data_IF_128509414028
#
_entry.id   IF_128509414028
#
_cell.length_a   1.000
_cell.length_b   1.000
_cell.length_c   1.000
_cell.angle_alpha   90.00
_cell.angle_beta   90.00
_cell.angle_gamma   90.00
#
_symmetry.space_group_name_H-M   'P 1'
#
loop_
_entity.id
_entity.type
_entity.pdbx_description
1 polymer ?
#
# COMPACT_ATOMS: atom_id res chain seq x y z
N UNK A 1 6.72 -18.67 -54.17
CA UNK A 1 7.78 -20.25 -54.32
C UNK A 1 6.86 -21.30 -54.09
N UNK A 2 7.41 -22.17 -54.61
CA UNK A 2 7.32 -23.95 -53.85
C UNK A 2 8.15 -23.61 -52.87
N UNK A 3 7.51 -23.97 -51.50
CA UNK A 3 7.96 -24.34 -50.55
C UNK A 3 9.29 -25.00 -49.88
N UNK A 4 9.17 -25.78 -51.39
CA UNK A 4 10.22 -26.98 -51.22
C UNK A 4 11.79 -26.37 -51.54
N UNK A 5 12.11 -24.91 -51.73
CA UNK A 5 13.24 -24.22 -52.00
C UNK A 5 14.36 -24.07 -50.75
N UNK A 6 14.00 -23.74 -49.82
CA UNK A 6 14.30 -24.03 -48.45
C UNK A 6 14.64 -24.90 -47.69
N UNK A 7 13.52 -25.95 -48.08
CA UNK A 7 13.11 -27.12 -46.92
C UNK A 7 13.74 -28.07 -46.52
N UNK A 8 14.35 -28.02 -47.45
CA UNK A 8 15.70 -29.35 -47.68
C UNK A 8 16.99 -28.84 -47.26
N UNK A 9 17.28 -27.96 -46.87
CA UNK A 9 18.47 -27.91 -45.69
C UNK A 9 19.25 -28.40 -45.05
N UNK A 10 18.30 -29.29 -44.43
CA UNK A 10 18.76 -30.09 -43.25
C UNK A 10 19.85 -31.31 -43.33
N UNK A 11 20.73 -32.10 -44.72
CA UNK A 11 20.99 -33.11 -44.94
C UNK A 11 22.60 -32.86 -45.01
N UNK A 12 23.35 -31.95 -44.59
CA UNK A 12 24.98 -32.35 -44.76
C UNK A 12 25.35 -31.24 -43.51
N UNK A 13 26.24 -31.33 -42.54
CA UNK A 13 26.69 -30.50 -41.68
C UNK A 13 27.66 -29.52 -42.76
N UNK A 14 27.40 -28.31 -42.69
CA UNK A 14 28.44 -27.19 -43.79
C UNK A 14 29.67 -26.77 -43.15
N UNK A 15 30.85 -27.68 -43.39
CA UNK A 15 32.09 -27.29 -43.60
C UNK A 15 32.47 -25.87 -44.21
N UNK A 16 32.09 -25.97 -45.45
CA UNK A 16 32.44 -25.71 -46.96
C UNK A 16 32.05 -23.93 -47.00
N UNK A 17 33.12 -23.07 -47.24
CA UNK A 17 32.52 -21.93 -47.17
C UNK A 17 31.74 -20.95 -48.30
N UNK A 18 32.09 -21.86 -49.38
CA UNK A 18 31.48 -21.61 -51.14
C UNK A 18 29.56 -21.98 -50.45
N UNK A 19 29.68 -22.97 -49.97
CA UNK A 19 28.37 -23.56 -49.62
C UNK A 19 27.07 -22.40 -49.07
N UNK A 20 28.02 -21.65 -48.01
CA UNK A 20 27.49 -20.49 -47.09
C UNK A 20 27.54 -19.29 -47.87
N UNK A 21 28.29 -18.95 -48.77
CA UNK A 21 28.08 -17.70 -49.56
C UNK A 21 27.13 -18.04 -50.61
N UNK A 22 27.05 -19.24 -51.61
CA UNK A 22 25.83 -19.43 -52.42
C UNK A 22 24.89 -19.02 -51.94
N UNK A 23 24.37 -19.95 -50.48
CA UNK A 23 23.00 -20.06 -49.60
C UNK A 23 23.03 -18.12 -49.42
N UNK A 24 23.92 -17.23 -48.98
CA UNK A 24 23.54 -15.99 -48.78
C UNK A 24 23.12 -15.02 -50.00
N UNK A 25 23.91 -15.59 -50.82
CA UNK A 25 23.72 -14.54 -52.61
C UNK A 25 22.07 -14.91 -53.14
N UNK A 26 21.61 -16.25 -52.47
CA UNK A 26 19.89 -17.12 -52.95
C UNK A 26 18.94 -15.50 -52.00
N UNK A 27 19.86 -15.69 -50.41
CA UNK A 27 18.92 -14.75 -49.18
C UNK A 27 18.88 -13.43 -49.88
N UNK A 28 20.13 -12.87 -49.79
CA UNK A 28 19.92 -11.38 -50.69
C UNK A 28 19.47 -10.90 -52.04
N UNK A 29 19.26 -12.23 -52.76
CA UNK A 29 18.84 -11.99 -54.04
C UNK A 29 17.29 -11.93 -53.97
N UNK A 30 16.71 -12.35 -52.98
CA UNK A 30 15.41 -12.74 -52.40
C UNK A 30 15.16 -11.19 -52.06
N UNK A 31 15.93 -10.68 -50.90
CA UNK A 31 15.12 -9.37 -50.30
C UNK A 31 15.76 -8.39 -51.05
N UNK A 32 16.51 -8.21 -52.44
CA UNK A 32 16.71 -7.20 -53.40
C UNK A 32 15.61 -7.15 -54.27
N UNK A 33 14.43 -8.30 -54.12
CA UNK A 33 13.34 -8.61 -55.16
C UNK A 33 12.54 -8.46 -54.45
N UNK A 34 12.32 -8.19 -53.08
CA UNK A 34 11.32 -7.86 -51.75
C UNK A 34 10.71 -9.18 -51.59
N UNK A 35 10.66 -9.76 -52.18
CA UNK A 35 10.45 -11.31 -51.81
C UNK A 35 10.48 -12.06 -49.92
N UNK A 36 11.84 -11.38 -49.36
CA UNK A 36 12.31 -11.26 -47.77
C UNK A 36 12.42 -10.15 -47.72
N UNK A 37 12.36 -9.99 -46.29
CA UNK A 37 12.52 -8.64 -45.24
C UNK A 37 13.53 -8.63 -44.69
N UNK A 38 14.70 -8.00 -44.54
CA UNK A 38 16.15 -8.07 -43.51
C UNK A 38 15.54 -8.24 -42.00
N UNK A 39 15.66 -8.83 -41.30
CA UNK A 39 15.31 -9.27 -39.72
C UNK A 39 13.51 -9.31 -39.99
N UNK A 40 13.15 -10.17 -40.73
CA UNK A 40 11.90 -10.32 -40.83
C UNK A 40 11.31 -11.56 -40.68
N UNK A 41 10.55 -12.51 -40.14
CA UNK A 41 10.17 -13.67 -39.60
C UNK A 41 10.95 -14.91 -40.72
N UNK A 42 10.37 -14.92 -41.94
CA UNK A 42 11.09 -16.23 -42.51
C UNK A 42 12.33 -15.60 -43.12
N UNK A 43 13.10 -14.62 -43.18
CA UNK A 43 14.42 -14.52 -43.53
C UNK A 43 15.28 -14.57 -42.09
N UNK A 44 14.92 -14.72 -41.05
CA UNK A 44 15.38 -15.33 -39.36
C UNK A 44 15.19 -16.95 -39.64
N UNK A 45 14.51 -17.48 -39.93
CA UNK A 45 13.53 -18.82 -39.77
C UNK A 45 14.85 -19.02 -41.00
N UNK A 46 14.75 -18.99 -42.15
CA UNK A 46 15.88 -19.35 -43.03
C UNK A 46 17.28 -19.51 -42.44
N UNK A 47 17.64 -18.31 -42.38
CA UNK A 47 19.14 -18.50 -41.31
C UNK A 47 19.27 -18.90 -39.95
N UNK A 48 18.20 -19.34 -39.07
CA UNK A 48 18.33 -20.29 -37.76
C UNK A 48 18.55 -21.28 -38.43
N UNK A 49 17.76 -22.12 -39.41
CA UNK A 49 18.05 -23.57 -39.88
C UNK A 49 18.89 -23.64 -40.38
N UNK A 50 19.60 -22.66 -41.50
CA UNK A 50 20.70 -22.93 -41.92
C UNK A 50 22.28 -23.09 -40.94
N UNK A 51 22.24 -21.72 -40.11
CA UNK A 51 23.30 -22.16 -38.53
C UNK A 51 23.38 -22.86 -37.97
N UNK A 52 21.83 -23.95 -37.69
CA UNK A 52 22.12 -24.94 -37.01
C UNK A 52 22.89 -26.15 -37.96
N UNK A 53 23.20 -26.00 -38.85
CA UNK A 53 23.90 -26.79 -39.49
C UNK A 53 25.19 -25.96 -40.20
N UNK A 54 25.71 -25.09 -39.76
CA UNK A 54 26.82 -24.76 -40.18
C UNK A 54 28.03 -24.89 -38.63
N UNK A 55 29.47 -24.83 -39.18
CA UNK A 55 30.56 -24.99 -38.19
C UNK A 55 30.68 -23.18 -38.14
N UNK A 56 31.34 -23.16 -36.62
CA UNK A 56 31.65 -22.09 -35.52
C UNK A 56 32.52 -21.23 -36.87
N UNK A 57 33.82 -22.34 -36.67
CA UNK A 57 35.14 -21.74 -37.29
C UNK A 57 35.30 -20.85 -39.09
N UNK A 58 34.05 -21.66 -38.61
CA UNK A 58 33.90 -21.37 -40.69
C UNK A 58 33.39 -20.00 -40.93
N UNK A 59 32.22 -19.58 -40.31
CA UNK A 59 31.85 -18.53 -40.34
C UNK A 59 32.86 -16.76 -39.97
N UNK A 60 33.24 -17.91 -39.12
CA UNK A 60 34.58 -16.92 -37.78
C UNK A 60 35.79 -16.39 -39.32
N UNK A 61 36.07 -17.43 -39.73
CA UNK A 61 37.06 -17.34 -40.76
C UNK A 61 36.75 -16.06 -41.90
N UNK A 62 35.44 -16.53 -42.41
CA UNK A 62 34.62 -15.94 -43.54
C UNK A 62 34.74 -14.35 -42.80
N UNK A 63 33.76 -14.35 -41.95
CA UNK A 63 33.93 -12.69 -41.24
C UNK A 63 35.20 -11.96 -41.54
N UNK A 64 36.22 -12.46 -40.52
CA UNK A 64 37.72 -12.15 -40.80
C UNK A 64 38.49 -12.13 -41.92
N UNK A 65 37.79 -12.83 -43.39
CA UNK A 65 38.51 -12.53 -44.28
C UNK A 65 38.50 -11.43 -44.41
N UNK A 66 39.86 -10.45 -45.50
CA UNK A 66 40.19 -9.58 -46.18
C UNK A 66 39.15 -9.32 -46.89
N UNK A 67 39.04 -10.03 -47.67
CA UNK A 67 38.04 -10.43 -49.21
C UNK A 67 37.01 -11.58 -48.88
N UNK A 68 35.86 -11.23 -49.62
CA UNK A 68 35.35 -12.54 -50.24
C UNK A 68 34.80 -12.81 -51.48
N UNK A 69 34.84 -13.60 -52.16
CA UNK A 69 35.02 -13.84 -53.21
C UNK A 69 33.18 -14.64 -53.36
N UNK A 70 32.13 -13.64 -54.45
CA UNK A 70 30.85 -13.47 -54.34
C UNK A 70 30.14 -12.69 -55.82
N UNK A 71 29.36 -13.25 -56.26
CA UNK A 71 28.75 -12.31 -56.78
C UNK A 71 27.33 -11.27 -56.12
N UNK A 72 27.51 -11.42 -55.14
CA UNK A 72 26.58 -9.92 -54.44
C UNK A 72 27.42 -9.19 -53.73
N UNK A 73 26.28 -8.27 -53.41
CA UNK A 73 27.38 -7.16 -52.93
C UNK A 73 28.17 -7.87 -51.35
N UNK A 74 29.39 -7.46 -51.09
CA UNK A 74 30.09 -8.00 -50.19
C UNK A 74 29.60 -7.72 -48.75
N UNK A 75 28.95 -6.43 -48.62
CA UNK A 75 28.09 -5.93 -47.63
C UNK A 75 26.97 -6.78 -47.50
N UNK A 76 26.24 -6.70 -48.20
CA UNK A 76 25.10 -7.76 -48.08
C UNK A 76 25.68 -9.34 -47.36
N UNK A 77 26.79 -10.06 -48.05
CA UNK A 77 27.62 -11.21 -47.39
C UNK A 77 28.07 -11.13 -46.17
N UNK A 78 28.56 -9.81 -46.19
CA UNK A 78 29.53 -9.66 -44.18
C UNK A 78 28.19 -9.38 -43.27
N UNK A 79 27.06 -9.37 -43.63
CA UNK A 79 25.88 -9.00 -42.70
C UNK A 79 25.21 -9.96 -42.64
N UNK A 80 24.99 -11.25 -44.01
CA UNK A 80 24.26 -12.51 -43.44
C UNK A 80 25.13 -13.17 -42.48
N UNK A 81 26.71 -13.10 -42.70
CA UNK A 81 27.48 -14.32 -41.95
C UNK A 81 27.46 -13.32 -40.62
N UNK A 82 26.93 -12.10 -40.28
CA UNK A 82 26.91 -11.70 -39.04
C UNK A 82 25.98 -12.16 -38.18
N UNK A 83 24.48 -11.97 -38.90
CA UNK A 83 23.61 -12.56 -38.64
C UNK A 83 23.39 -14.21 -38.18
N UNK A 84 23.75 -14.82 -39.59
CA UNK A 84 24.34 -16.23 -39.43
C UNK A 84 25.02 -16.57 -38.23
N UNK A 85 26.38 -15.54 -37.87
CA UNK A 85 27.16 -16.28 -36.39
C UNK A 85 25.85 -16.14 -35.43
N UNK A 86 25.56 -14.79 -35.02
CA UNK A 86 24.46 -14.90 -34.28
C UNK A 86 23.19 -15.71 -33.92
N UNK A 87 22.64 -16.02 -35.14
CA UNK A 87 21.59 -17.39 -35.02
C UNK A 87 21.95 -18.47 -34.59
N UNK A 88 23.72 -18.86 -34.92
CA UNK A 88 24.51 -20.32 -35.11
C UNK A 88 24.91 -19.89 -33.20
N UNK A 89 25.04 -18.50 -32.60
CA UNK A 89 25.57 -18.74 -31.22
C UNK A 89 23.84 -18.98 -29.98
N UNK A 90 23.03 -18.40 -30.38
CA UNK A 90 21.75 -18.34 -29.60
C UNK A 90 21.28 -19.83 -29.97
N UNK A 91 21.31 -20.20 -31.22
CA UNK A 91 20.41 -21.24 -31.50
C UNK A 91 20.77 -22.88 -31.77
N UNK A 92 20.96 -24.45 -31.40
CA UNK A 92 19.69 -24.65 -30.66
C UNK A 92 19.83 -24.44 -29.01
N UNK A 93 21.02 -23.85 -28.27
CA UNK A 93 21.78 -24.20 -27.09
C UNK A 93 22.60 -22.33 -26.90
N UNK A 94 21.76 -21.60 -26.03
CA UNK A 94 22.67 -19.87 -26.12
C UNK A 94 23.77 -20.56 -25.53
N UNK A 95 24.88 -19.60 -26.51
CA UNK A 95 26.45 -19.92 -25.41
C UNK A 95 26.47 -18.87 -24.44
N UNK A 96 27.41 -18.94 -23.85
CA UNK A 96 27.23 -18.43 -22.21
C UNK A 96 27.80 -16.61 -22.66
N UNK A 97 27.16 -15.64 -21.99
CA UNK A 97 26.97 -14.25 -22.13
C UNK A 97 28.57 -13.80 -22.60
N UNK A 98 29.43 -14.24 -22.11
CA UNK A 98 31.16 -13.52 -22.41
C UNK A 98 31.39 -13.90 -24.47
N UNK A 99 30.72 -15.36 -24.66
CA UNK A 99 31.33 -15.64 -25.98
C UNK A 99 30.04 -14.55 -26.78
N UNK A 100 29.05 -14.45 -26.53
CA UNK A 100 27.80 -13.60 -27.17
C UNK A 100 28.77 -12.23 -27.10
N UNK A 101 29.15 -11.43 -26.06
CA UNK A 101 29.33 -9.72 -25.98
C UNK A 101 30.74 -9.93 -26.78
N UNK A 102 31.76 -11.09 -26.72
CA UNK A 102 33.00 -11.15 -27.85
C UNK A 102 32.37 -10.68 -28.88
N UNK A 103 31.40 -11.92 -29.42
CA UNK A 103 31.01 -11.78 -30.85
C UNK A 103 30.45 -10.22 -31.19
N UNK A 104 29.75 -9.82 -30.24
CA UNK A 104 29.84 -8.13 -30.89
C UNK A 104 31.07 -7.11 -30.93
N UNK A 105 32.02 -7.11 -29.74
CA UNK A 105 33.39 -6.80 -29.83
C UNK A 105 33.99 -6.73 -30.82
N UNK A 106 34.34 -8.09 -31.69
CA UNK A 106 35.13 -8.05 -32.57
C UNK A 106 34.45 -8.08 -33.88
N UNK A 107 33.11 -8.21 -34.13
CA UNK A 107 32.37 -7.95 -35.43
C UNK A 107 31.94 -6.68 -35.52
N UNK A 108 31.38 -5.50 -34.53
CA UNK A 108 30.44 -4.54 -34.96
C UNK A 108 30.80 -3.61 -35.93
N UNK A 109 32.40 -3.94 -35.24
CA UNK A 109 32.98 -2.82 -36.61
C UNK A 109 33.70 -3.05 -37.81
N UNK A 110 33.40 -4.48 -38.36
CA UNK A 110 33.77 -5.21 -39.65
C UNK A 110 32.55 -5.64 -40.51
N UNK A 111 31.33 -5.46 -39.73
CA UNK A 111 30.05 -5.19 -40.21
C UNK A 111 29.38 -3.93 -40.82
N UNK A 112 28.56 -3.81 -42.19
CA UNK A 112 27.78 -2.93 -42.69
C UNK A 112 26.92 -2.46 -41.53
N UNK A 113 26.79 -0.78 -41.93
CA UNK A 113 25.89 -0.07 -40.83
C UNK A 113 24.61 -0.19 -41.55
N UNK A 114 23.81 -1.07 -41.02
CA UNK A 114 22.71 -1.58 -41.22
C UNK A 114 21.39 -0.86 -39.98
N UNK A 115 20.82 -0.34 -40.80
CA UNK A 115 19.14 0.09 -39.70
C UNK A 115 18.76 -1.71 -38.84
N UNK A 116 18.58 -2.61 -39.34
CA UNK A 116 18.68 -3.83 -38.42
C UNK A 116 19.90 -4.45 -37.84
N UNK A 117 20.91 -3.87 -37.93
CA UNK A 117 21.85 -4.05 -37.24
C UNK A 117 21.92 -3.66 -35.50
N UNK A 118 21.17 -3.21 -35.05
CA UNK A 118 21.01 -2.64 -33.67
C UNK A 118 19.89 -3.68 -33.56
N UNK A 119 19.20 -4.24 -34.13
CA UNK A 119 18.39 -5.47 -33.47
C UNK A 119 18.95 -6.56 -33.43
N UNK A 120 19.95 -7.07 -34.29
CA UNK A 120 20.47 -8.66 -33.92
C UNK A 120 21.33 -8.28 -32.48
N UNK A 121 22.06 -7.09 -33.09
CA UNK A 121 22.90 -7.49 -31.75
C UNK A 121 22.53 -7.04 -30.27
N UNK A 122 21.22 -5.94 -30.35
CA UNK A 122 20.24 -6.67 -29.14
C UNK A 122 19.92 -7.79 -28.78
N UNK A 123 19.63 -9.20 -29.59
CA UNK A 123 19.39 -10.10 -29.44
C UNK A 123 20.74 -10.87 -28.81
N UNK A 124 21.72 -10.69 -28.98
CA UNK A 124 23.06 -11.26 -28.09
C UNK A 124 22.64 -10.70 -26.72
N UNK A 125 22.21 -9.23 -26.13
CA UNK A 125 22.42 -8.92 -25.20
C UNK A 125 21.26 -9.29 -24.10
N UNK A 126 19.97 -9.77 -25.27
CA UNK A 126 18.65 -10.35 -23.92
C UNK A 126 19.51 -11.60 -23.27
N UNK A 127 20.63 -11.65 -23.73
CA UNK A 127 20.76 -13.12 -22.60
C UNK A 127 22.03 -12.91 -21.46
N UNK A 128 22.00 -11.66 -21.86
CA UNK A 128 23.12 -10.49 -20.58
C UNK A 128 22.22 -11.09 -19.03
N UNK A 129 23.26 -11.34 -18.06
CA UNK A 129 22.98 -11.81 -16.81
C UNK A 129 23.17 -10.55 -15.78
N UNK A 130 23.57 -9.28 -15.95
CA UNK A 130 23.64 -8.44 -15.15
C UNK A 130 22.57 -7.59 -15.70
N UNK A 131 21.99 -6.51 -14.86
CA UNK A 131 21.36 -5.18 -15.22
C UNK A 131 21.93 -4.02 -16.39
N UNK A 132 23.03 -4.04 -16.69
CA UNK A 132 23.96 -3.11 -17.47
C UNK A 132 23.87 -4.19 -18.98
N UNK A 133 23.98 -4.97 -18.70
CA UNK A 133 23.83 -6.04 -20.07
C UNK A 133 22.35 -5.87 -20.69
N UNK A 134 21.27 -5.68 -19.84
CA UNK A 134 20.36 -5.64 -19.80
C UNK A 134 19.77 -4.25 -20.94
N UNK A 135 20.48 -3.39 -20.09
CA UNK A 135 20.07 -2.09 -20.30
C UNK A 135 20.91 -1.68 -22.01
N UNK A 136 21.80 -2.20 -21.77
CA UNK A 136 22.62 -2.46 -23.74
C UNK A 136 21.78 -3.14 -24.34
N UNK A 137 21.05 -4.24 -24.15
CA UNK A 137 20.07 -4.76 -25.04
C UNK A 137 18.81 -4.10 -25.43
N UNK A 138 17.98 -3.45 -24.07
CA UNK A 138 17.14 -2.65 -24.73
C UNK A 138 17.04 -1.54 -25.37
N UNK A 139 18.05 -1.16 -24.87
CA UNK A 139 19.09 0.49 -25.67
C UNK A 139 19.21 -0.16 -27.18
N UNK A 140 19.99 -1.03 -27.83
CA UNK A 140 19.77 -1.44 -29.15
C UNK A 140 18.57 -2.06 -29.40
N UNK A 141 17.71 -2.69 -29.08
CA UNK A 141 16.54 -3.02 -29.10
C UNK A 141 15.30 -1.33 -29.83
N UNK A 142 15.44 -0.71 -29.09
CA UNK A 142 14.80 0.82 -29.16
C UNK A 142 15.53 1.21 -30.48
N UNK A 143 16.62 1.70 -30.26
CA UNK A 143 18.00 2.01 -31.92
C UNK A 143 16.97 0.91 -32.95
N UNK A 144 16.68 0.09 -32.95
CA UNK A 144 16.04 -0.59 -34.04
C UNK A 144 14.89 -0.10 -34.26
N UNK A 145 14.09 0.15 -33.24
CA UNK A 145 12.28 0.16 -33.12
C UNK A 145 13.04 1.70 -33.76
N UNK A 146 13.28 2.86 -33.65
CA UNK A 146 13.48 4.22 -33.85
C UNK A 146 14.05 4.25 -35.28
N UNK A 147 14.72 3.40 -35.68
CA UNK A 147 15.24 3.24 -37.13
C UNK A 147 13.73 2.87 -38.31
N UNK A 148 12.80 2.94 -37.96
CA UNK A 148 11.63 3.14 -38.34
C UNK A 148 11.44 2.00 -39.43
N UNK A 149 11.91 0.96 -39.59
CA UNK A 149 11.62 -0.55 -40.30
C UNK A 149 10.53 -0.79 -39.75
N UNK A 150 9.29 -0.82 -40.42
CA UNK A 150 8.07 -2.45 -40.49
C UNK A 150 8.35 -3.44 -40.65
N UNK A 151 9.09 -3.89 -39.51
CA UNK A 151 9.08 -5.51 -38.68
C UNK A 151 8.34 -5.54 -38.08
N UNK A 152 7.87 -6.84 -37.62
CA UNK A 152 6.75 -6.98 -36.11
C UNK A 152 7.98 -7.82 -35.72
N UNK A 153 8.73 -8.70 -35.88
CA UNK A 153 10.09 -8.79 -35.14
C UNK A 153 10.62 -8.07 -34.19
N UNK A 154 11.09 -6.93 -35.11
CA UNK A 154 11.69 -5.79 -34.60
C UNK A 154 10.99 -5.01 -33.19
N UNK A 155 9.63 -5.15 -33.39
CA UNK A 155 8.83 -4.34 -32.79
C UNK A 155 8.35 -5.55 -31.27
N UNK A 156 8.52 -6.78 -31.52
CA UNK A 156 8.41 -7.59 -30.66
C UNK A 156 9.38 -7.47 -29.72
N UNK A 157 10.34 -8.13 -30.17
CA UNK A 157 11.66 -8.00 -29.51
C UNK A 157 12.20 -6.70 -28.53
N UNK A 158 12.00 -5.59 -28.85
CA UNK A 158 11.80 -4.57 -27.78
C UNK A 158 11.05 -4.79 -26.32
N UNK A 159 9.60 -5.02 -26.88
CA UNK A 159 8.54 -4.87 -26.05
C UNK A 159 8.70 -6.60 -25.32
N UNK A 160 9.39 -7.69 -25.61
CA UNK A 160 9.52 -8.81 -25.11
C UNK A 160 10.70 -8.63 -24.16
N UNK A 161 12.10 -7.66 -24.42
CA UNK A 161 13.20 -7.23 -24.44
C UNK A 161 12.65 -6.63 -22.57
N UNK A 162 11.64 -5.57 -22.87
CA UNK A 162 11.13 -4.69 -21.56
C UNK A 162 10.39 -5.30 -20.51
N UNK A 163 9.82 -6.21 -21.17
CA UNK A 163 8.68 -7.14 -19.79
C UNK A 163 9.55 -8.48 -19.11
N UNK A 164 10.53 -8.44 -19.98
CA UNK A 164 11.67 -9.38 -19.14
C UNK A 164 12.64 -8.99 -18.26
N UNK A 165 12.93 -7.44 -18.86
CA UNK A 165 13.90 -6.91 -17.35
C UNK A 165 12.59 -6.36 -16.64
N UNK A 166 11.48 -6.07 -17.08
CA UNK A 166 10.85 -5.99 -15.70
C UNK A 166 10.59 -7.28 -14.52
N UNK A 167 10.72 -8.45 -15.24
CA UNK A 167 10.28 -9.39 -14.38
C UNK A 167 11.65 -9.58 -13.79
N UNK A 168 12.76 -9.04 -14.72
CA UNK A 168 14.22 -9.54 -13.38
C UNK A 168 15.03 -8.29 -12.28
N UNK A 169 14.56 -7.36 -12.91
CA UNK A 169 15.42 -6.18 -12.08
C UNK A 169 13.89 -4.60 -11.90
N UNK A 170 12.83 -4.85 -12.76
CA UNK A 170 11.99 -4.02 -12.67
C UNK A 170 12.61 -2.85 -13.87
N UNK A 171 11.16 -2.15 -14.27
CA UNK A 171 11.90 -1.61 -15.86
C UNK A 171 12.41 -0.74 -15.17
N UNK A 172 11.39 0.62 -14.20
CA UNK A 172 12.00 1.92 -13.53
C UNK A 172 13.36 2.02 -13.27
N UNK A 173 13.90 0.79 -12.99
CA UNK A 173 15.43 0.97 -12.56
C UNK A 173 16.49 0.82 -13.85
N UNK A 174 15.95 0.67 -15.23
CA UNK A 174 16.40 0.95 -16.50
C UNK A 174 16.75 2.34 -16.81
N UNK A 175 17.83 3.05 -16.85
CA UNK A 175 18.06 4.12 -17.67
C UNK A 175 18.21 3.87 -19.06
N UNK A 176 17.10 4.46 -19.76
CA UNK A 176 17.17 4.39 -21.32
C UNK A 176 17.10 5.44 -21.99
N UNK A 177 17.90 5.89 -23.00
CA UNK A 177 18.35 7.10 -23.84
C UNK A 177 16.70 6.99 -24.91
N UNK A 178 15.71 7.19 -24.37
CA UNK A 178 14.57 7.28 -24.99
C UNK A 178 13.61 8.38 -24.82
N UNK A 179 14.59 9.63 -24.39
CA UNK A 179 13.67 10.72 -24.13
C UNK A 179 12.87 10.83 -23.18
N UNK A 180 11.28 11.75 -23.10
CA UNK A 180 10.26 11.89 -22.39
C UNK A 180 9.91 10.96 -22.35
N UNK A 181 9.99 9.90 -23.27
CA UNK A 181 8.90 8.87 -23.77
C UNK A 181 8.69 8.04 -21.95
N UNK A 182 7.53 7.57 -22.33
CA UNK A 182 7.29 6.19 -20.88
C UNK A 182 7.54 4.60 -21.87
N UNK A 183 8.29 4.28 -21.09
CA UNK A 183 8.99 2.53 -21.68
C UNK A 183 8.11 1.69 -21.93
N UNK A 184 6.71 1.53 -20.86
CA UNK A 184 5.50 0.79 -21.09
C UNK A 184 4.24 1.02 -21.47
N UNK A 185 4.28 2.25 -22.32
CA UNK A 185 3.94 2.85 -23.17
C UNK A 185 4.22 2.52 -24.57
N UNK A 186 5.71 2.59 -25.12
CA UNK A 186 6.31 2.54 -26.34
C UNK A 186 6.59 0.66 -26.41
N UNK A 187 6.61 0.01 -25.31
CA UNK A 187 6.33 -1.61 -25.58
C UNK A 187 5.18 -1.72 -25.88
N UNK A 188 3.90 -1.22 -25.06
CA UNK A 188 2.56 -1.20 -25.68
C UNK A 188 2.75 -0.92 -27.06
N UNK A 189 2.69 0.24 -27.16
CA UNK A 189 2.67 0.38 -28.93
C UNK A 189 3.44 -0.62 -30.08
N UNK A 190 4.63 -1.24 -29.60
CA UNK A 190 5.28 -1.79 -30.63
C UNK A 190 4.72 -3.24 -30.68
N UNK A 191 4.37 -3.46 -29.31
CA UNK A 191 3.92 -5.08 -29.55
C UNK A 191 2.73 -4.85 -29.87
N UNK A 192 1.48 -3.87 -29.83
CA UNK A 192 0.94 -3.96 -30.79
C UNK A 192 0.51 -3.95 -31.98
N UNK A 193 1.64 -3.23 -32.82
CA UNK A 193 2.21 -2.78 -33.83
C UNK A 193 2.64 -4.27 -34.40
N UNK A 194 3.09 -4.99 -33.98
CA UNK A 194 3.48 -6.41 -34.48
C UNK A 194 2.66 -7.30 -34.27
N UNK A 195 1.71 -7.30 -33.73
CA UNK A 195 0.27 -8.33 -33.31
C UNK A 195 -0.74 -7.78 -35.42
N UNK A 196 -0.70 -6.41 -34.81
CA UNK A 196 -1.10 -5.66 -35.96
C UNK A 196 -0.71 -6.04 -37.49
N UNK A 197 1.01 -6.21 -37.57
CA UNK A 197 1.59 -6.74 -38.89
C UNK A 197 1.34 -8.50 -39.39
N UNK A 198 1.50 -8.90 -38.09
CA UNK A 198 1.25 -10.44 -38.13
C UNK A 198 0.58 -10.69 -37.09
N UNK A 199 -0.99 -11.05 -37.60
CA UNK A 199 -1.90 -11.75 -36.23
C UNK A 199 -2.17 -13.43 -36.54
N UNK A 200 -0.79 -14.12 -36.47
CA UNK A 200 -1.00 -15.36 -37.26
C UNK A 200 0.67 -15.91 -36.07
N UNK A 201 1.37 -15.30 -35.71
CA UNK A 201 2.34 -15.53 -35.06
C UNK A 201 2.08 -15.33 -33.04
N UNK A 202 2.03 -16.79 -32.98
CA UNK A 202 1.83 -16.74 -31.16
C UNK A 202 2.05 -15.96 -30.42
N UNK A 203 3.25 -15.84 -30.35
CA UNK A 203 4.53 -15.22 -29.73
C UNK A 203 3.92 -13.54 -29.67
N UNK A 204 3.95 -13.14 -30.53
CA UNK A 204 3.43 -11.50 -30.33
C UNK A 204 2.62 -11.28 -29.44
N UNK A 205 1.50 -12.33 -29.70
CA UNK A 205 0.86 -12.18 -28.67
C UNK A 205 0.91 -12.50 -27.48
N UNK A 206 1.92 -13.30 -26.89
CA UNK A 206 1.95 -13.73 -25.63
C UNK A 206 3.21 -12.52 -24.72
N UNK A 207 3.73 -11.80 -26.01
CA UNK A 207 4.37 -10.32 -25.52
C UNK A 207 3.07 -9.25 -25.06
N UNK A 208 2.84 -9.35 -25.84
CA UNK A 208 1.42 -8.09 -25.73
C UNK A 208 0.82 -8.83 -24.49
N UNK A 209 0.33 -9.43 -24.09
CA UNK A 209 -0.56 -10.20 -22.93
C UNK A 209 0.91 -9.76 -22.13
N UNK A 210 1.55 -10.15 -21.95
CA UNK A 210 3.01 -9.53 -20.93
C UNK A 210 3.23 -7.89 -20.87
N UNK A 211 3.06 -7.03 -22.18
CA UNK A 211 3.20 -6.24 -21.28
C UNK A 211 1.71 -5.26 -20.54
N UNK A 212 0.81 -5.94 -21.34
CA UNK A 212 -0.69 -5.37 -20.32
C UNK A 212 -0.23 -5.96 -19.45
N UNK A 213 0.48 -6.96 -18.87
CA UNK A 213 0.63 -7.25 -17.03
C UNK A 213 1.87 -6.46 -16.33
N UNK A 214 2.64 -5.95 -17.15
CA UNK A 214 3.62 -5.32 -16.71
C UNK A 214 2.59 -4.06 -16.22
N UNK A 215 1.30 -3.07 -17.48
CA UNK A 215 1.04 -2.23 -16.97
C UNK A 215 -0.68 -2.52 -15.66
N UNK A 216 -0.56 -3.16 -15.15
CA UNK A 216 -1.38 -3.99 -14.43
C UNK A 216 -2.93 -4.32 -15.19
N UNK A 217 -3.11 -4.01 -16.36
CA UNK A 217 -4.14 -4.27 -17.29
C UNK A 217 -4.30 -5.82 -16.78
N UNK A 218 -4.66 -6.60 -16.07
CA UNK A 218 -4.67 -7.94 -15.85
C UNK A 218 -5.39 -8.92 -16.93
N UNK A 219 -6.56 -8.09 -16.98
CA UNK A 219 -7.71 -8.67 -18.43
C UNK A 219 -7.55 -8.82 -19.59
N UNK A 220 -6.69 -7.70 -20.14
CA UNK A 220 -6.20 -8.13 -21.71
C UNK A 220 -4.97 -8.73 -21.93
N UNK A 221 -4.67 -8.52 -20.57
CA UNK A 221 -3.33 -9.53 -20.25
C UNK A 221 -3.57 -11.05 -20.83
N UNK A 222 -4.79 -11.43 -19.80
CA UNK A 222 -5.19 -13.14 -19.89
C UNK A 222 -5.63 -13.15 -21.39
N UNK A 223 -6.75 -12.26 -22.03
CA UNK A 223 -6.83 -12.31 -23.65
C UNK A 223 -5.99 -12.41 -24.48
N UNK A 224 -5.01 -11.83 -24.72
CA UNK A 224 -3.85 -11.61 -25.10
C UNK A 224 -2.96 -13.35 -25.26
N UNK A 225 -2.50 -13.77 -24.21
CA UNK A 225 -2.51 -14.84 -23.50
C UNK A 225 -2.98 -16.25 -23.81
N UNK A 226 -3.99 -15.75 -24.00
CA UNK A 226 -4.89 -16.58 -24.52
C UNK A 226 -4.90 -17.17 -25.93
N UNK A 227 -5.08 -16.05 -26.47
CA UNK A 227 -4.94 -15.89 -28.30
C UNK A 227 -3.61 -16.85 -28.16
N UNK A 228 -2.81 -16.08 -28.32
CA UNK A 228 -1.81 -16.78 -28.09
C UNK A 228 -1.71 -18.71 -28.24
N UNK A 229 -2.48 -18.94 -27.14
CA UNK A 229 -2.05 -20.19 -26.75
C UNK A 229 -3.22 -21.30 -27.95
N UNK A 230 -4.61 -20.22 -27.93
CA UNK A 230 -5.06 -20.48 -29.44
C UNK A 230 -4.58 -20.71 -30.75
N UNK A 231 -4.00 -20.07 -31.14
CA UNK A 231 -3.06 -19.80 -32.28
C UNK A 231 -2.01 -20.56 -32.70
N UNK A 232 -1.24 -21.18 -31.06
CA UNK A 232 -0.43 -22.61 -31.38
C UNK A 232 -1.01 -23.94 -31.15
N UNK A 233 -2.24 -23.54 -30.40
CA UNK A 233 -3.22 -25.09 -31.05
C UNK A 233 -3.55 -25.16 -32.58
N UNK A 234 -3.67 -24.09 -33.11
CA UNK A 234 -4.29 -23.92 -34.55
C UNK A 234 -3.50 -24.65 -35.78
N UNK A 235 -2.35 -23.94 -35.74
CA UNK A 235 -0.64 -24.21 -36.09
C UNK A 235 -0.57 -25.73 -35.76
N UNK A 236 -0.68 -26.55 -35.19
CA UNK A 236 -0.16 -28.00 -34.96
C UNK A 236 -1.42 -29.01 -35.77
N UNK A 237 -1.17 -29.52 -36.73
CA UNK A 237 -1.58 -30.51 -37.59
C UNK A 237 -0.33 -31.72 -36.16
N UNK A 238 0.60 -31.08 -35.65
CA UNK A 238 1.23 -31.81 -34.93
C UNK A 238 1.15 -32.64 -33.70
N UNK A 239 1.30 -33.65 -33.20
CA UNK A 239 0.88 -34.91 -32.16
C UNK A 239 0.72 -34.32 -30.97
N UNK A 240 1.81 -32.73 -30.44
CA UNK A 240 1.95 -32.31 -28.96
C UNK A 240 2.16 -30.52 -28.81
N UNK A 241 1.22 -29.79 -29.23
CA UNK A 241 1.32 -28.18 -29.13
C UNK A 241 2.47 -28.23 -27.97
N UNK A 242 3.27 -27.19 -27.77
CA UNK A 242 4.09 -26.97 -27.07
C UNK A 242 3.83 -25.07 -26.89
N UNK A 243 2.63 -25.73 -25.38
CA UNK A 243 1.94 -24.48 -25.13
C UNK A 243 2.27 -24.43 -23.76
N UNK A 244 3.69 -24.60 -23.03
CA UNK A 244 4.06 -24.56 -22.04
C UNK A 244 4.03 -23.37 -21.22
N UNK A 245 5.15 -22.61 -22.31
CA UNK A 245 5.49 -21.59 -22.12
C UNK A 245 4.11 -20.41 -21.53
N UNK A 246 3.67 -20.34 -22.57
CA UNK A 246 1.99 -19.82 -22.47
C UNK A 246 1.48 -20.09 -21.51
N UNK A 247 1.13 -20.89 -21.48
CA UNK A 247 0.56 -21.74 -19.84
C UNK A 247 1.23 -21.03 -18.37
N UNK A 248 2.41 -21.01 -18.58
CA UNK A 248 3.80 -20.20 -17.38
C UNK A 248 2.65 -19.07 -17.24
N UNK A 249 3.30 -18.27 -18.70
CA UNK A 249 2.99 -16.83 -18.24
C UNK A 249 1.25 -16.77 -17.70
N UNK A 250 0.42 -17.29 -18.08
CA UNK A 250 -1.04 -17.26 -18.00
C UNK A 250 -1.30 -17.26 -16.42
N UNK A 251 -0.64 -18.23 -16.16
CA UNK A 251 -0.47 -18.64 -14.28
C UNK A 251 0.15 -17.45 -13.68
N UNK A 252 1.29 -17.13 -14.40
CA UNK A 252 1.73 -15.56 -13.80
C UNK A 252 0.64 -14.15 -13.31
N UNK A 253 0.31 -13.87 -14.44
CA UNK A 253 -1.17 -12.75 -14.77
C UNK A 253 -2.17 -13.60 -13.45
N UNK A 254 -2.16 -14.21 -13.62
CA UNK A 254 -3.29 -15.25 -12.27
C UNK A 254 -3.33 -14.88 -11.15
N UNK A 255 -1.75 -15.08 -10.97
CA UNK A 255 -1.26 -14.88 -9.67
C UNK A 255 -1.31 -13.58 -9.51
N UNK A 256 -0.91 -12.52 -10.26
CA UNK A 256 -0.67 -11.08 -10.01
C UNK A 256 -2.54 -10.68 -9.56
N UNK A 257 -3.29 -10.97 -10.69
CA UNK A 257 -4.65 -10.53 -10.35
C UNK A 257 -5.25 -11.00 -8.81
N UNK A 258 -4.92 -12.41 -8.41
CA UNK A 258 -4.91 -12.60 -7.15
C UNK A 258 -4.88 -11.69 -5.71
N UNK A 259 -3.11 -11.92 -6.28
CA UNK A 259 -2.82 -10.64 -4.97
C UNK A 259 -3.28 -9.24 -5.24
N UNK A 260 -3.49 -8.28 -6.05
CA UNK A 260 -4.31 -7.37 -6.47
C UNK A 260 -5.34 -7.56 -5.87
N UNK A 261 -6.01 -8.32 -5.63
CA UNK A 261 -7.50 -8.53 -4.89
C UNK A 261 -7.09 -8.75 -3.42
N UNK A 262 -6.16 -9.13 -3.13
CA UNK A 262 -5.72 -9.50 -1.72
C UNK A 262 -5.22 -7.74 -1.33
N UNK A 263 -4.52 -7.26 -1.70
CA UNK A 263 -4.24 -5.64 -1.29
C UNK A 263 -5.27 -4.95 -1.18
N UNK A 264 -6.56 -5.13 -2.57
CA UNK A 264 -7.75 -4.13 -2.22
C UNK A 264 -8.34 -4.85 -0.88
N UNK A 265 -8.24 -6.05 -0.62
CA UNK A 265 -9.11 -5.86 0.92
C UNK A 265 -8.49 -5.83 2.05
N UNK A 266 -6.71 -6.04 1.74
CA UNK A 266 -6.15 -5.51 2.73
C UNK A 266 -6.45 -3.71 3.51
N UNK A 267 -5.78 -3.15 2.40
CA UNK A 267 -6.77 -2.11 2.52
C UNK A 267 -7.63 -1.45 2.97
N UNK A 268 -8.81 -2.14 2.23
CA UNK A 268 -10.21 -1.89 3.31
C UNK A 268 -10.56 -2.81 4.73
N UNK A 269 -9.83 -3.03 5.01
CA UNK A 269 -9.74 -3.64 6.49
C UNK A 269 -8.97 -2.63 7.27
N UNK A 270 -7.60 -2.00 6.78
CA UNK A 270 -7.36 -1.11 7.68
C UNK A 270 -7.75 0.06 7.43
N UNK A 271 -8.89 0.35 6.63
CA UNK A 271 -9.49 1.66 6.71
C UNK A 271 -10.64 1.45 8.10
N UNK A 272 -11.53 0.42 8.01
CA UNK A 272 -11.97 -0.51 8.90
C UNK A 272 -11.29 -0.42 10.18
N UNK A 273 -10.42 -0.67 10.50
CA UNK A 273 -9.23 -0.98 12.19
C UNK A 273 -9.50 0.86 12.22
N UNK A 274 -8.77 1.99 11.25
CA UNK A 274 -8.94 3.08 11.60
C UNK A 274 -9.96 3.83 12.03
N UNK A 275 -11.13 3.35 11.64
CA UNK A 275 -12.51 3.51 12.05
C UNK A 275 -13.36 3.22 13.29
N UNK A 276 -12.65 1.49 13.62
CA UNK A 276 -12.84 1.14 14.95
C UNK A 276 -12.03 1.85 16.07
N UNK A 277 -10.52 2.44 15.95
CA UNK A 277 -9.81 3.28 16.54
C UNK A 277 -10.23 4.74 17.30
N UNK A 278 -11.17 5.33 16.43
CA UNK A 278 -12.08 6.50 16.26
C UNK A 278 -13.14 6.21 16.97
N UNK A 279 -13.64 5.48 16.79
CA UNK A 279 -15.03 5.40 17.68
C UNK A 279 -14.62 4.64 19.48
N UNK A 280 -13.28 4.02 19.23
CA UNK A 280 -12.77 3.46 20.79
C UNK A 280 -12.54 4.59 21.51
N UNK A 281 -11.52 5.96 20.94
CA UNK A 281 -11.44 6.48 21.39
C UNK A 281 -12.12 7.86 22.18
N UNK A 282 -13.61 7.71 21.21
CA UNK A 282 -14.56 8.67 21.36
C UNK A 282 -15.45 8.34 22.54
N UNK A 283 -15.52 6.58 22.50
CA UNK A 283 -15.98 5.67 23.93
C UNK A 283 -15.29 5.90 25.04
N UNK A 284 -13.59 6.20 24.95
CA UNK A 284 -12.89 6.56 26.33
C UNK A 284 -13.14 7.82 26.82
N UNK A 285 -13.60 8.53 26.07
CA UNK A 285 -13.65 9.97 26.49
C UNK A 285 -14.97 10.06 27.20
N UNK A 286 -16.23 9.18 26.60
CA UNK A 286 -17.42 9.17 27.31
C UNK A 286 -17.62 8.50 28.58
N UNK A 287 -17.11 7.49 28.79
CA UNK A 287 -16.73 6.60 30.04
C UNK A 287 -15.92 7.65 31.05
N UNK A 288 -14.97 8.67 30.72
CA UNK A 288 -14.16 9.58 31.48
C UNK A 288 -14.87 10.79 32.02
N UNK A 289 -15.92 11.24 31.10
CA UNK A 289 -17.15 12.49 31.56
C UNK A 289 -18.07 11.11 32.44
N UNK A 290 -18.56 10.42 31.99
CA UNK A 290 -19.24 9.86 32.71
C UNK A 290 -18.95 9.57 34.32
N UNK A 291 -17.73 9.27 34.33
CA UNK A 291 -16.94 8.60 35.88
C UNK A 291 -16.98 10.02 36.42
N UNK A 292 -16.20 11.08 35.66
CA UNK A 292 -16.54 12.68 36.59
C UNK A 292 -17.71 12.82 36.84
N UNK A 293 -19.05 12.28 36.55
CA UNK A 293 -20.41 13.22 36.84
C UNK A 293 -21.16 12.20 37.92
N UNK A 294 -20.55 10.33 37.38
CA UNK A 294 -20.62 9.77 38.73
C UNK A 294 -19.84 9.99 40.52
N UNK A 295 -18.43 10.58 40.10
CA UNK A 295 -17.84 10.81 41.50
C UNK A 295 -18.49 11.98 41.65
N UNK A 296 -19.41 12.85 40.88
CA UNK A 296 -19.74 14.78 41.95
C UNK A 296 -20.98 14.54 42.30
N UNK A 297 -21.53 13.20 41.87
CA UNK A 297 -22.91 12.77 42.44
C UNK A 297 -22.70 12.07 43.83
N UNK A 298 -21.98 11.06 43.77
CA UNK A 298 -21.55 10.57 44.94
C UNK A 298 -21.10 11.95 45.70
N UNK A 299 -20.59 12.54 45.62
CA UNK A 299 -19.35 13.50 47.10
C UNK A 299 -20.90 14.54 46.71
N UNK A 300 -21.95 14.66 46.08
CA UNK A 300 -23.19 15.80 46.67
C UNK A 300 -23.90 15.01 47.34
N UNK A 301 -24.21 13.63 47.08
CA UNK A 301 -25.06 12.65 48.14
C UNK A 301 -24.42 12.36 49.26
N UNK A 302 -23.13 12.25 49.93
CA UNK A 302 -22.71 12.38 50.57
C UNK A 302 -23.06 13.32 51.66
N UNK A 303 -21.95 15.04 51.04
CA UNK A 303 -22.52 15.93 51.60
C UNK A 303 -23.96 16.43 51.60
N UNK A 304 -24.82 16.23 51.16
CA UNK A 304 -26.32 16.11 52.00
C UNK A 304 -27.32 15.07 52.63
N UNK A 305 -26.64 14.14 52.99
CA UNK A 305 -26.22 13.24 53.65
C UNK A 305 -26.13 13.42 55.20
N UNK A 306 -24.48 14.04 55.01
CA UNK A 306 -24.04 14.67 56.29
C UNK A 306 -25.04 16.27 56.57
N UNK A 307 -25.17 16.73 55.97
CA UNK A 307 -26.37 17.81 56.26
C UNK A 307 -27.67 17.20 56.76
N UNK A 308 -28.15 16.75 56.52
CA UNK A 308 -29.50 15.96 56.77
C UNK A 308 -29.21 14.94 58.10
N UNK A 309 -28.15 14.17 57.85
CA UNK A 309 -27.46 13.74 60.00
C UNK A 309 -27.63 15.23 60.95
N UNK A 310 -26.70 16.16 60.18
CA UNK A 310 -26.20 17.31 61.21
C UNK A 310 -27.59 17.79 61.62
N UNK A 311 -28.27 18.43 60.64
CA UNK A 311 -29.82 18.70 61.07
C UNK A 311 -30.82 17.93 61.64
N UNK A 312 -30.81 16.72 61.44
CA UNK A 312 -31.69 15.82 62.45
C UNK A 312 -31.16 15.79 63.98
N UNK A 313 -30.08 15.60 64.03
CA UNK A 313 -29.21 15.70 65.32
C UNK A 313 -29.55 17.11 66.43
N UNK A 314 -29.61 18.13 65.61
CA UNK A 314 -29.78 19.27 65.91
C UNK A 314 -31.46 19.51 66.30
N UNK A 315 -31.94 19.14 65.94
CA UNK A 315 -33.62 18.67 65.77
C UNK A 315 -34.07 17.99 67.08
N UNK A 316 -33.22 17.00 67.01
CA UNK A 316 -33.55 15.74 68.33
C UNK A 316 -32.76 16.87 69.91
N UNK A 317 -31.56 17.51 69.23
CA UNK A 317 -31.19 18.00 70.81
C UNK A 317 -31.94 19.73 70.94
N UNK A 318 -32.67 20.23 70.16
CA UNK A 318 -33.63 21.08 70.34
C UNK A 318 -34.62 20.64 70.88
N UNK A 319 -35.33 19.45 70.58
CA UNK A 319 -36.27 18.67 71.48
C UNK A 319 -36.64 18.37 72.51
N UNK A 320 -35.75 18.02 72.63
CA UNK A 320 -35.09 17.13 74.14
C UNK A 320 -34.53 18.69 75.40
N UNK A 321 -34.35 19.25 74.71
CA UNK A 321 -34.01 20.40 75.96
C UNK A 321 -35.22 21.28 76.08
N UNK A 322 -36.32 21.26 74.95
CA UNK A 322 -37.80 22.14 75.14
C UNK A 322 -38.06 21.34 76.07
N UNK A 323 -38.70 19.73 76.01
CA UNK A 323 -39.10 18.89 76.69
C UNK A 323 -38.72 18.94 78.61
N UNK A 324 -37.57 19.03 78.39
CA UNK A 324 -36.71 19.32 79.69
C UNK A 324 -37.31 20.41 80.69
N UNK A 325 -37.09 21.27 79.49
CA UNK A 325 -37.48 22.91 80.37
C UNK A 325 -39.34 22.73 80.41
N UNK A 326 -40.16 21.92 79.55
CA UNK A 326 -41.57 21.85 80.10
C UNK A 326 -41.86 21.06 81.27
N UNK A 327 -40.74 20.09 81.36
CA UNK A 327 -40.90 18.54 82.41
C UNK A 327 -40.60 19.38 83.30
N UNK A 328 -39.56 20.25 83.77
CA UNK A 328 -38.80 20.84 84.73
C UNK A 328 -39.42 21.85 85.27
N UNK A 329 -40.33 22.94 84.04
CA UNK A 329 -41.56 23.95 84.91
C UNK A 329 -42.61 23.40 86.02
N UNK A 330 -42.99 22.49 85.13
CA UNK A 330 -44.44 21.99 85.75
C UNK A 330 -43.91 22.13 87.28
N UNK A 331 -42.83 20.74 87.16
CA UNK A 331 -42.61 20.28 88.97
C UNK A 331 -42.11 21.42 89.44
N UNK A 332 -41.41 22.03 88.86
CA UNK A 332 -40.69 23.46 90.08
C UNK A 332 -42.51 24.07 90.48
N UNK A 333 -43.55 24.24 89.74
CA UNK A 333 -44.96 24.79 90.01
C UNK A 333 -45.50 24.07 91.34
N UNK A 334 -45.15 22.42 91.59
CA UNK A 334 -45.33 21.96 92.32
C UNK A 334 -44.76 21.82 93.96
N UNK A 335 -43.49 22.38 93.72
CA UNK A 335 -42.55 22.16 94.93
C UNK A 335 -42.36 23.30 95.40
N UNK A 336 -42.61 24.57 94.55
CA UNK A 336 -42.65 25.62 95.55
C UNK A 336 -43.93 26.97 95.69
N UNK A 337 -44.32 27.10 97.09
CA UNK A 337 -45.03 27.92 97.44
C UNK A 337 -45.07 29.36 97.23
N UNK A 338 -43.61 29.82 96.68
CA UNK A 338 -44.22 31.13 96.28
C UNK A 338 -44.06 31.48 94.78
N UNK A 339 -45.16 32.77 94.34
CA UNK A 339 -44.71 32.94 93.00
C UNK A 339 -43.67 33.50 92.30
N UNK A 340 -42.90 33.78 92.90
CA UNK A 340 -41.76 35.03 92.63
C UNK A 340 -40.64 33.87 92.68
N UNK A 341 -40.61 32.62 93.61
CA UNK A 341 -39.46 31.58 93.25
C UNK A 341 -39.91 30.82 91.77
N UNK A 342 -40.71 30.86 91.98
CA UNK A 342 -41.12 29.34 90.66
C UNK A 342 -40.86 30.34 89.12
N UNK A 343 -41.17 32.13 89.02
CA UNK A 343 -41.14 32.75 87.97
C UNK A 343 -39.67 32.83 87.70
N UNK A 344 -38.50 33.23 88.65
CA UNK A 344 -37.40 33.62 88.34
C UNK A 344 -36.50 32.48 88.03
N UNK A 345 -37.01 30.47 88.18
CA UNK A 345 -36.47 29.31 88.22
C UNK A 345 -36.98 29.27 86.73
N UNK A 346 -38.13 29.58 86.13
CA UNK A 346 -38.77 29.45 84.91
C UNK A 346 -38.13 30.20 84.13
N UNK A 347 -37.75 31.65 84.13
CA UNK A 347 -37.02 32.63 83.13
C UNK A 347 -35.51 32.16 83.34
N UNK A 348 -35.33 31.87 84.59
CA UNK A 348 -33.89 31.59 84.57
C UNK A 348 -33.58 29.53 83.24
N UNK A 349 -34.44 28.73 83.84
CA UNK A 349 -34.34 27.59 82.42
C UNK A 349 -34.62 28.27 80.81
N UNK A 350 -35.58 28.87 81.20
CA UNK A 350 -35.79 29.54 79.47
C UNK A 350 -34.44 30.44 78.63
N UNK A 351 -33.84 31.37 79.68
CA UNK A 351 -32.79 32.10 79.63
C UNK A 351 -31.70 30.98 79.49
N UNK A 352 -31.20 30.20 80.57
CA UNK A 352 -30.03 29.72 80.31
C UNK A 352 -29.93 28.33 78.78
N UNK A 353 -31.24 28.37 78.28
CA UNK A 353 -31.78 27.31 77.14
C UNK A 353 -31.32 28.02 75.93
N UNK A 354 -31.51 29.38 75.89
CA UNK A 354 -31.67 30.55 74.61
C UNK A 354 -30.04 30.33 74.58
N UNK A 355 -29.19 30.65 75.52
CA UNK A 355 -27.83 31.00 75.72
C UNK A 355 -27.09 29.67 75.53
N UNK A 356 -27.65 28.19 75.56
CA UNK A 356 -26.79 27.21 75.65
C UNK A 356 -27.34 26.78 74.18
N UNK A 357 -28.70 26.88 73.47
CA UNK A 357 -28.84 26.66 72.07
C UNK A 357 -28.27 27.86 71.23
N UNK A 358 -27.92 28.89 71.76
CA UNK A 358 -27.27 30.27 70.79
C UNK A 358 -26.04 29.77 70.43
N UNK A 359 -25.03 29.51 71.81
CA UNK A 359 -24.21 28.38 71.70
C UNK A 359 -23.59 27.32 70.63
N UNK A 360 -24.59 26.58 70.82
CA UNK A 360 -24.75 25.09 70.35
C UNK A 360 -24.69 25.62 68.82
N UNK A 361 -25.49 26.25 68.15
CA UNK A 361 -25.73 26.92 66.78
C UNK A 361 -24.40 27.28 66.23
N UNK A 362 -23.21 28.18 66.72
CA UNK A 362 -22.03 28.43 66.58
C UNK A 362 -20.92 26.65 66.70
N UNK A 363 -21.36 26.09 67.13
CA UNK A 363 -20.03 25.10 66.80
C UNK A 363 -20.49 24.30 65.49
N UNK A 364 -21.68 24.59 64.89
CA UNK A 364 -22.29 23.45 64.07
C UNK A 364 -21.25 24.07 62.60
N UNK A 365 -20.61 23.39 62.00
CA UNK A 365 -20.10 23.60 60.86
C UNK A 365 -21.35 23.70 59.74
N UNK A 366 -21.29 25.41 58.62
CA UNK A 366 -22.21 24.85 57.90
C UNK A 366 -21.96 25.91 57.09
N UNK A 367 -21.88 25.76 55.60
CA UNK A 367 -21.62 26.46 54.35
C UNK A 367 -22.60 27.32 54.18
N UNK A 368 -23.36 27.69 55.21
CA UNK A 368 -24.35 29.00 54.33
C UNK A 368 -23.47 30.54 54.68
N UNK A 369 -22.95 31.31 53.45
CA UNK A 369 -22.18 32.42 53.72
C UNK A 369 -22.99 33.68 53.75
N UNK A 370 -24.29 33.91 54.68
CA UNK A 370 -24.98 34.62 54.71
C UNK A 370 -24.76 35.56 56.09
N UNK A 371 -24.71 36.69 56.12
CA UNK A 371 -24.63 37.88 57.24
C UNK A 371 -26.04 37.43 58.23
N UNK A 372 -27.05 37.30 58.37
CA UNK A 372 -28.31 37.00 58.74
C UNK A 372 -28.08 36.23 60.21
N UNK A 373 -27.15 34.95 59.89
CA UNK A 373 -26.71 33.84 60.89
C UNK A 373 -26.34 34.25 62.10
N UNK A 374 -25.29 34.51 61.96
CA UNK A 374 -24.55 35.49 63.26
C UNK A 374 -25.33 36.51 63.51
N UNK A 375 -25.72 37.24 63.04
CA UNK A 375 -27.04 38.38 63.87
C UNK A 375 -28.25 37.52 64.33
N UNK A 376 -28.65 36.27 63.78
CA UNK A 376 -29.59 35.52 64.59
C UNK A 376 -29.19 34.84 65.87
N UNK A 377 -28.16 33.93 65.94
CA UNK A 377 -27.24 33.50 66.87
C UNK A 377 -27.17 34.58 67.88
N UNK A 378 -26.29 36.06 67.71
CA UNK A 378 -26.20 36.89 68.67
C UNK A 378 -27.49 37.27 69.18
N UNK A 379 -28.46 37.42 68.50
CA UNK A 379 -29.87 37.44 69.42
C UNK A 379 -30.63 36.84 69.75
N UNK A 380 -30.35 35.30 69.59
CA UNK A 380 -30.81 34.63 70.74
C UNK A 380 -30.07 34.16 72.03
N UNK A 381 -28.69 34.55 71.97
CA UNK A 381 -27.57 34.56 73.06
C UNK A 381 -28.03 36.05 74.12
N UNK A 382 -28.11 37.35 73.23
CA UNK A 382 -28.47 38.50 74.44
C UNK A 382 -29.66 38.58 74.77
N UNK A 383 -31.05 37.39 73.80
CA UNK A 383 -32.48 37.75 74.58
C UNK A 383 -31.94 36.51 75.79
N UNK A 384 -31.32 35.39 75.83
CA UNK A 384 -31.11 34.48 77.30
C UNK A 384 -30.81 34.89 78.16
N UNK A 385 -29.17 35.99 77.86
CA UNK A 385 -28.47 36.55 78.74
C UNK A 385 -29.76 37.67 79.13
N UNK A 386 -30.04 38.22 78.59
CA UNK A 386 -31.16 39.22 79.08
C UNK A 386 -32.28 38.66 80.68
N UNK A 387 -32.66 37.78 79.77
CA UNK A 387 -33.91 36.74 80.82
C UNK A 387 -32.77 36.11 81.80
N UNK A 388 -32.18 35.62 81.81
CA UNK A 388 -31.06 35.82 82.94
C UNK A 388 -30.60 36.21 83.62
N UNK A 389 -30.31 37.84 83.29
CA UNK A 389 -30.47 38.79 84.18
C UNK A 389 -31.44 39.39 84.83
N UNK A 390 -32.77 39.23 84.17
CA UNK A 390 -33.98 39.38 84.84
C UNK A 390 -34.64 38.71 85.92
N UNK A 391 -34.08 37.50 86.16
CA UNK A 391 -34.04 36.29 86.83
C UNK A 391 -33.59 36.71 88.53
N UNK A 392 -32.69 37.31 88.39
CA UNK A 392 -31.68 37.67 89.48
C UNK A 392 -31.93 38.85 90.31
N UNK A 393 -32.73 40.18 89.62
CA UNK A 393 -33.39 41.78 89.64
C UNK A 393 -34.50 41.12 90.21
N UNK A 394 -34.58 40.88 91.95
CA UNK A 394 -35.61 40.81 92.93
C UNK A 394 -36.10 42.53 93.11
N UNK A 395 -37.03 42.89 92.71
CA UNK A 395 -37.35 44.66 92.53
C UNK A 395 -38.01 44.20 93.92
N UNK A 396 -37.26 45.23 95.42
CA UNK A 396 -38.24 45.24 96.59
C UNK A 396 -39.08 46.59 96.90
N UNK A 397 -39.19 46.57 95.49
CA UNK A 397 -40.34 48.24 96.08
C UNK A 397 -41.49 47.80 95.27
N UNK A 398 -42.14 47.57 96.36
CA UNK A 398 -43.97 47.85 96.05
C UNK A 398 -44.96 47.22 97.27
N UNK A 399 -44.00 46.51 98.41
CA UNK A 399 -44.88 46.33 99.43
C UNK A 399 -45.21 47.48 100.03
N UNK A 400 -46.78 48.15 99.69
CA UNK A 400 -47.44 49.21 100.48
C UNK A 400 -47.74 49.97 99.03
N UNK A 401 -49.40 50.14 98.76
CA UNK A 401 -50.24 50.23 99.20
C UNK A 401 -51.48 49.12 98.51
#
# INVERSE_FOLDING_TARGET
MEDDYFDNLGVVARDNPEDIIEFLEDIYEHVEQGALQEGGYEYENYLTRFASDTFWDTIDDLLSADSIETDADTDDIRFGLFVLMIKRAIHPDPSDFNTLSGLDEDYRDLVPDRPTKPYFRSLLYRYGYERGHRQTGIQLAYEAVDAQIENPSIYDNFAAQVVEVDDQFGIESIDLDIGDSDVSELALEYAEKAVRQDSTEAEYYATLGRVYSLRGELDEAERNVQRAIELRLDEETQRRPNTASFRSILRTIKSKRKIQKIESQYEKAQDQLEEISEKHDSLEEQYESLDEKYNSIESKLEDAVEKYRTQTLQFIGFFTALLAVVVTSVQVTEITSSVSEARSLIITLIGGILVSFGGFSLMLPDKESGYSKPLRIGGLILIGTLLLLASIVDVPYLSGI
#
